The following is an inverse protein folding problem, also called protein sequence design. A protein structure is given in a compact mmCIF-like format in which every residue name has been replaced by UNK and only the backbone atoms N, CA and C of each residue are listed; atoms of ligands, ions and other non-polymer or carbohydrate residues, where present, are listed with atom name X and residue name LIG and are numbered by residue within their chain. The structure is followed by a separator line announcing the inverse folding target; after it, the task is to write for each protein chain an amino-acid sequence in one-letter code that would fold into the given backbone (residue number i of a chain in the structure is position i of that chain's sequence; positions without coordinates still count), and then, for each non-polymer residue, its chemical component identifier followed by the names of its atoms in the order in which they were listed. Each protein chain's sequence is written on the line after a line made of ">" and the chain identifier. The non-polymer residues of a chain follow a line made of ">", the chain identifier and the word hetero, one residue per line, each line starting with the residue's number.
data_IF_106190635904
#
_entry.id   IF_106190635904
#
_cell.length_a   1.000
_cell.length_b   1.000
_cell.length_c   1.000
_cell.angle_alpha   90.00
_cell.angle_beta   90.00
_cell.angle_gamma   90.00
#
_symmetry.space_group_name_H-M   'P 1'
#
loop_
_entity.id
_entity.type
_entity.pdbx_description
1 polymer ?
#
# COMPACT_ATOMS: atom_id res chain seq x y z
N UNK A 1 29.73 -0.55 -3.06
CA UNK A 1 28.89 -0.15 -2.10
C UNK A 1 28.03 1.11 -2.67
N UNK A 2 26.44 1.25 -2.39
CA UNK A 2 26.03 2.49 -3.07
C UNK A 2 26.32 3.40 -2.13
N UNK A 3 27.07 4.70 -2.27
CA UNK A 3 27.41 5.94 -1.27
C UNK A 3 26.22 6.19 -0.48
N UNK A 4 24.69 6.66 -1.44
CA UNK A 4 23.66 6.74 -0.29
C UNK A 4 23.44 6.03 0.70
N UNK A 5 23.66 4.25 0.49
CA UNK A 5 22.77 3.10 1.36
C UNK A 5 23.95 3.61 2.54
N UNK A 6 24.94 3.47 2.44
CA UNK A 6 25.98 4.00 3.35
C UNK A 6 26.08 5.26 4.30
N UNK A 7 26.17 6.21 3.76
CA UNK A 7 25.46 7.42 4.14
C UNK A 7 24.33 7.36 5.05
N UNK A 8 22.73 6.55 4.40
CA UNK A 8 21.56 6.55 5.34
C UNK A 8 21.45 5.72 6.48
N UNK A 9 22.19 4.69 6.15
CA UNK A 9 22.76 3.42 7.58
C UNK A 9 23.21 4.22 8.32
N UNK A 10 24.61 5.64 8.18
CA UNK A 10 25.66 6.04 9.09
C UNK A 10 24.38 7.38 10.22
N UNK A 11 23.94 7.89 9.00
CA UNK A 11 22.95 8.89 9.87
C UNK A 11 21.81 8.30 10.70
N UNK A 12 21.19 7.21 10.42
CA UNK A 12 20.23 6.41 10.66
C UNK A 12 20.77 5.64 12.41
N UNK A 13 22.17 5.36 12.20
CA UNK A 13 22.59 4.63 13.38
C UNK A 13 22.87 6.02 14.71
N UNK A 14 23.21 7.31 13.86
CA UNK A 14 23.53 8.55 15.02
C UNK A 14 22.19 8.79 15.41
N UNK A 15 21.39 9.20 14.49
CA UNK A 15 19.82 8.99 15.19
C UNK A 15 19.49 8.40 16.21
N UNK A 16 19.97 7.19 16.08
CA UNK A 16 19.30 5.82 16.99
C UNK A 16 20.46 6.10 18.27
N UNK A 17 21.50 6.10 18.00
CA UNK A 17 22.19 6.06 19.22
C UNK A 17 22.14 7.62 20.18
N UNK A 18 21.65 8.59 19.71
CA UNK A 18 21.20 9.94 19.93
C UNK A 18 20.46 9.72 20.82
N UNK A 19 18.99 9.01 20.62
CA UNK A 19 17.62 9.35 21.08
C UNK A 19 17.73 7.89 21.94
N UNK A 20 18.06 7.13 21.97
CA UNK A 20 18.04 5.89 22.42
C UNK A 20 19.60 5.86 23.58
N UNK A 21 18.88 5.33 24.53
CA UNK A 21 20.28 5.14 25.96
C UNK A 21 20.82 4.50 25.94
N UNK A 22 19.98 3.06 25.28
CA UNK A 22 20.58 2.17 24.94
C UNK A 22 20.72 1.93 23.59
N UNK A 23 21.76 1.75 22.41
CA UNK A 23 21.88 1.39 21.25
C UNK A 23 22.15 -0.14 21.89
N UNK A 24 21.15 -0.59 21.17
CA UNK A 24 21.03 -2.32 21.32
C UNK A 24 21.89 -2.59 20.00
N UNK A 25 22.33 -3.41 19.75
CA UNK A 25 22.75 -3.84 18.24
C UNK A 25 21.52 -3.81 17.20
N UNK A 26 21.46 -2.89 16.19
CA UNK A 26 20.72 -2.06 15.19
C UNK A 26 20.24 -3.14 14.47
N UNK A 27 21.53 -4.27 14.23
CA UNK A 27 21.77 -4.98 13.57
C UNK A 27 20.31 -6.46 13.90
N UNK A 28 20.33 -6.49 15.58
CA UNK A 28 19.06 -6.90 16.32
C UNK A 28 17.78 -6.95 16.29
N UNK A 29 17.90 -5.18 16.16
CA UNK A 29 16.12 -5.07 16.00
C UNK A 29 15.91 -5.52 14.93
N UNK A 30 14.01 -5.72 15.69
CA UNK A 30 13.09 -5.72 14.03
C UNK A 30 12.47 -4.12 13.51
N UNK A 31 12.64 -4.12 12.35
CA UNK A 31 12.14 -2.81 11.64
C UNK A 31 10.58 -2.73 10.78
N UNK A 32 10.01 -1.79 11.34
CA UNK A 32 8.54 -1.93 9.76
C UNK A 32 8.35 -0.46 9.59
N UNK A 33 8.14 -0.76 8.06
CA UNK A 33 7.70 0.63 6.90
C UNK A 33 6.21 1.12 7.42
N UNK A 34 6.04 2.27 7.97
CA UNK A 34 4.75 2.76 7.89
C UNK A 34 4.35 4.12 7.45
N UNK A 35 3.65 4.09 6.06
CA UNK A 35 3.50 5.46 5.67
C UNK A 35 2.75 6.21 6.51
N UNK A 36 3.35 7.74 5.88
CA UNK A 36 1.88 8.65 6.96
C UNK A 36 0.68 8.62 5.91
N UNK A 37 -0.49 7.82 6.39
CA UNK A 37 -1.83 8.12 5.97
C UNK A 37 -2.23 9.83 6.68
N UNK A 38 -1.93 10.69 5.94
CA UNK A 38 -3.00 12.08 6.39
C UNK A 38 -4.50 11.39 6.78
N UNK A 39 -4.75 11.78 8.10
CA UNK A 39 -6.16 11.14 8.12
C UNK A 39 -6.73 12.10 7.60
N UNK A 40 -7.96 10.68 7.14
CA UNK A 40 -9.13 11.48 6.18
C UNK A 40 -8.68 12.19 5.04
N UNK A 41 -7.25 11.99 4.17
CA UNK A 41 -7.16 12.82 2.59
C UNK A 41 -7.33 11.19 1.87
N UNK A 42 -7.68 10.89 0.80
CA UNK A 42 -7.89 9.89 0.01
C UNK A 42 -6.46 10.65 -0.74
N UNK A 43 -5.46 9.30 -0.78
CA UNK A 43 -4.24 9.86 -1.57
C UNK A 43 -4.99 10.27 -3.06
N UNK A 44 -5.14 11.50 -3.52
CA UNK A 44 -5.70 12.30 -5.09
C UNK A 44 -4.93 12.64 -5.26
N UNK A 45 -4.14 12.30 -6.16
CA UNK A 45 -3.62 12.81 -7.53
C UNK A 45 -3.17 14.02 -7.23
N UNK A 46 -1.51 14.53 -6.93
CA UNK A 46 -0.87 14.65 -8.27
C UNK A 46 1.12 14.27 -7.44
N UNK A 47 0.61 13.39 -7.60
CA UNK A 47 2.21 12.93 -6.98
C UNK A 47 2.54 11.24 -7.56
N UNK A 48 2.95 10.51 -8.70
CA UNK A 48 2.98 10.34 -9.53
C UNK A 48 4.24 10.00 -9.34
N UNK A 49 5.35 10.74 -8.28
CA UNK A 49 6.67 10.30 -7.84
C UNK A 49 6.45 9.57 -6.35
N UNK A 50 5.58 10.03 -5.89
CA UNK A 50 5.55 9.47 -4.04
C UNK A 50 4.62 8.41 -4.36
N UNK A 51 4.16 8.04 -5.38
CA UNK A 51 3.42 6.68 -5.60
C UNK A 51 4.54 6.02 -6.72
N UNK A 52 5.68 6.19 -7.00
CA UNK A 52 6.60 5.59 -7.62
C UNK A 52 7.47 4.76 -6.30
N UNK A 53 7.00 4.34 -5.21
CA UNK A 53 7.18 3.63 -4.15
C UNK A 53 7.18 2.15 -4.42
N UNK A 54 6.78 1.58 -5.94
CA UNK A 54 6.92 -0.05 -6.04
C UNK A 54 7.74 -0.98 -5.54
N UNK A 55 8.69 -1.00 -5.15
CA UNK A 55 9.34 -2.01 -4.15
C UNK A 55 8.63 -2.10 -2.40
N UNK A 56 9.00 -0.94 -1.94
CA UNK A 56 7.85 -0.66 -0.62
C UNK A 56 6.44 -1.64 -0.58
N UNK A 57 6.03 -1.05 -1.26
CA UNK A 57 4.10 -1.13 -1.02
C UNK A 57 4.20 -2.75 -0.45
N UNK A 58 4.67 -4.37 -0.80
CA UNK A 58 4.96 -4.78 -0.51
C UNK A 58 5.48 -5.50 1.11
N UNK A 59 6.41 -4.23 1.43
CA UNK A 59 7.18 -4.26 2.72
C UNK A 59 6.22 -3.21 3.73
N UNK A 60 5.10 -2.49 3.42
CA UNK A 60 4.70 -1.83 4.32
C UNK A 60 3.72 -2.92 5.53
N UNK A 61 3.98 -2.20 6.50
CA UNK A 61 3.81 -2.67 7.81
C UNK A 61 4.29 -4.62 7.84
N UNK A 62 5.20 -4.92 7.38
CA UNK A 62 6.32 -6.07 7.43
C UNK A 62 7.32 -5.68 8.50
N UNK A 63 7.53 -7.11 8.96
CA UNK A 63 8.72 -6.71 9.82
C UNK A 63 9.78 -7.34 8.64
N UNK A 64 11.04 -6.09 8.86
CA UNK A 64 12.23 -6.49 8.13
C UNK A 64 13.69 -6.04 9.03
N UNK A 65 14.94 -6.04 8.25
CA UNK A 65 15.87 -6.66 8.53
C UNK A 65 15.93 -5.02 8.63
N UNK A 66 17.46 -4.00 9.14
CA UNK A 66 18.05 -2.61 9.13
C UNK A 66 18.26 -3.14 7.63
N UNK A 67 19.27 -3.89 7.03
CA UNK A 67 19.84 -3.76 5.40
C UNK A 67 18.45 -3.75 4.90
N UNK A 68 17.25 -4.32 4.68
CA UNK A 68 16.08 -4.37 4.06
C UNK A 68 15.91 -2.91 3.92
N UNK A 69 15.44 -2.64 5.29
CA UNK A 69 15.27 -0.83 5.34
C UNK A 69 15.49 -0.23 4.46
N UNK A 70 17.24 -0.22 4.50
CA UNK A 70 17.87 0.90 3.91
C UNK A 70 18.10 0.34 2.11
N UNK A 71 17.95 -0.72 2.04
CA UNK A 71 18.21 -0.80 0.49
C UNK A 71 16.74 -0.45 0.35
N UNK A 72 15.37 -0.95 0.92
CA UNK A 72 14.18 -0.09 0.23
C UNK A 72 14.02 1.61 0.03
N UNK A 73 14.68 2.00 1.17
CA UNK A 73 14.64 3.35 1.16
C UNK A 73 15.72 4.25 0.47
N UNK A 74 17.20 3.58 -0.06
CA UNK A 74 17.54 4.04 -0.89
C UNK A 74 17.94 4.27 -2.21
N UNK A 75 16.98 2.53 -2.80
CA UNK A 75 17.15 1.63 -4.01
C UNK A 75 17.63 2.69 -5.70
N UNK A 76 16.92 3.87 -5.25
CA UNK A 76 16.44 4.95 -6.50
C UNK A 76 17.12 6.25 -6.10
N UNK A 77 18.27 6.20 -5.45
CA UNK A 77 18.80 7.48 -5.49
C UNK A 77 18.64 8.99 -6.03
N UNK A 78 17.29 9.37 -6.26
CA UNK A 78 16.87 10.61 -6.21
C UNK A 78 15.61 11.58 -5.82
N UNK A 79 15.43 10.87 -4.56
CA UNK A 79 14.70 11.37 -3.70
C UNK A 79 14.84 11.18 -2.64
N UNK A 80 15.18 12.35 -1.74
CA UNK A 80 15.70 12.51 -0.01
C UNK A 80 14.35 12.91 0.34
N UNK A 81 14.49 11.30 1.28
CA UNK A 81 13.21 10.98 2.11
C UNK A 81 13.44 12.22 3.77
N UNK A 82 11.97 12.47 3.90
CA UNK A 82 11.91 12.71 5.17
C UNK A 82 11.21 11.49 6.19
N UNK A 83 12.00 10.95 7.73
CA UNK A 83 11.62 9.81 7.86
C UNK A 83 11.42 10.10 9.35
N UNK A 84 10.30 10.02 9.93
CA UNK A 84 10.23 10.01 10.99
C UNK A 84 10.41 8.44 11.72
N UNK A 85 10.99 8.34 13.04
CA UNK A 85 11.81 7.21 13.55
C UNK A 85 10.76 6.95 15.21
N UNK A 86 10.47 6.01 15.38
CA UNK A 86 9.69 5.75 16.77
C UNK A 86 10.08 4.54 17.48
N UNK A 87 10.34 4.29 18.61
CA UNK A 87 10.50 2.87 18.93
C UNK A 87 9.41 2.67 19.42
N UNK A 88 9.06 1.24 19.43
CA UNK A 88 7.76 1.22 20.33
C UNK A 88 8.19 -0.27 21.12
N UNK A 89 7.67 -0.25 22.30
CA UNK A 89 8.16 -1.96 23.37
C UNK A 89 8.41 -3.19 22.29
N UNK A 90 8.83 -3.89 22.98
CA UNK A 90 9.37 -5.19 22.55
C UNK A 90 10.79 -4.61 21.25
N UNK A 91 11.33 -3.51 21.00
CA UNK A 91 12.64 -2.80 20.38
C UNK A 91 12.07 -3.12 18.72
N UNK A 92 10.91 -3.12 18.38
CA UNK A 92 10.34 -2.56 17.03
C UNK A 92 10.72 -1.11 16.95
N UNK A 93 11.49 -1.10 15.70
CA UNK A 93 11.57 0.60 15.31
C UNK A 93 10.59 0.97 14.31
N UNK A 94 9.59 1.78 14.11
CA UNK A 94 8.91 1.95 13.33
C UNK A 94 9.38 3.20 12.33
N UNK A 95 9.60 2.97 10.65
CA UNK A 95 10.16 3.65 10.23
C UNK A 95 8.98 4.40 9.44
N UNK A 96 8.55 5.78 10.11
CA UNK A 96 7.08 6.32 9.33
C UNK A 96 7.40 7.50 8.61
N UNK A 97 7.30 7.18 7.22
CA UNK A 97 7.87 7.60 5.96
C UNK A 97 7.07 8.65 5.58
N UNK A 98 6.91 9.93 5.86
CA UNK A 98 6.15 11.39 6.02
C UNK A 98 6.16 11.95 4.55
N UNK A 99 7.49 13.06 4.21
CA UNK A 99 7.61 13.15 2.71
C UNK A 99 8.87 12.79 1.60
N UNK A 100 8.85 13.14 0.80
CA UNK A 100 10.01 12.60 -0.42
C UNK A 100 10.04 14.48 -0.77
N UNK A 101 11.51 14.47 -0.94
CA UNK A 101 12.24 15.51 -1.32
C UNK A 101 12.22 15.49 -2.85
N UNK A 102 12.59 16.72 -3.46
CA UNK A 102 13.53 16.48 -4.90
C UNK A 102 14.70 17.01 -4.15
N UNK A 103 15.14 17.54 -3.87
CA UNK A 103 16.53 17.71 -3.43
C UNK A 103 16.88 17.91 -1.68
N UNK A 104 18.27 17.48 -1.71
CA UNK A 104 18.80 17.12 -0.64
C UNK A 104 18.65 18.60 0.63
N UNK A 105 19.09 19.58 -0.46
CA UNK A 105 19.21 20.51 0.50
C UNK A 105 17.15 21.08 1.31
N UNK A 106 16.13 20.72 0.54
CA UNK A 106 14.98 20.94 0.93
C UNK A 106 14.84 20.57 2.67
N UNK A 107 15.40 18.73 2.52
CA UNK A 107 15.18 18.28 3.59
C UNK A 107 16.11 18.73 4.85
N UNK A 108 17.63 18.83 4.71
CA UNK A 108 18.44 20.50 5.27
C UNK A 108 17.34 20.96 6.32
N UNK A 109 16.94 21.55 4.99
CA UNK A 109 15.81 22.65 5.98
C UNK A 109 14.91 22.72 6.31
N UNK A 110 14.48 21.64 6.45
CA UNK A 110 12.99 21.37 6.59
C UNK A 110 13.58 20.67 8.24
N UNK A 111 15.08 19.90 8.66
CA UNK A 111 15.24 19.56 9.47
C UNK A 111 15.84 20.72 10.58
N UNK A 112 16.40 21.83 10.05
CA UNK A 112 16.97 22.91 10.72
C UNK A 112 15.52 24.09 11.09
N UNK A 113 14.44 23.75 10.66
CA UNK A 113 13.21 24.41 11.11
C UNK A 113 12.77 23.65 11.96
N UNK A 114 12.82 22.49 12.01
CA UNK A 114 12.05 21.16 13.06
C UNK A 114 13.19 20.58 14.09
N UNK A 115 14.49 21.40 14.18
CA UNK A 115 15.40 21.30 15.17
C UNK A 115 16.37 20.17 15.35
N UNK A 116 15.97 19.38 13.99
CA UNK A 116 16.65 18.14 13.89
C UNK A 116 17.91 17.66 13.66
N UNK A 117 18.08 17.34 14.36
CA UNK A 117 20.04 17.09 14.39
C UNK A 117 20.34 16.23 13.04
N UNK A 118 19.62 15.20 12.82
CA UNK A 118 20.27 14.18 12.00
C UNK A 118 19.46 13.70 10.74
N UNK A 119 19.90 14.32 9.69
CA UNK A 119 19.03 14.20 8.41
C UNK A 119 19.46 12.90 7.77
N UNK A 120 18.42 11.80 7.57
CA UNK A 120 16.88 12.20 7.10
C UNK A 120 15.87 12.24 8.11
N UNK A 121 16.57 11.88 9.39
CA UNK A 121 15.42 11.14 10.18
C UNK A 121 15.25 12.12 11.43
N UNK A 122 14.14 11.92 11.78
CA UNK A 122 13.72 12.60 13.05
C UNK A 122 13.16 11.61 14.48
N UNK A 123 13.72 11.50 14.96
CA UNK A 123 13.49 10.96 16.26
C UNK A 123 11.78 10.98 17.49
N UNK A 124 10.66 10.81 17.05
CA UNK A 124 10.12 11.32 17.66
C UNK A 124 9.06 10.18 18.58
N UNK A 125 8.99 9.70 19.47
CA UNK A 125 8.47 9.06 20.40
C UNK A 125 6.73 8.78 20.44
N UNK A 126 6.58 10.27 20.57
CA UNK A 126 5.00 11.04 20.26
C UNK A 126 4.14 10.63 18.92
N UNK A 127 4.79 9.88 17.85
CA UNK A 127 3.66 9.46 17.07
C UNK A 127 3.01 8.55 17.52
N UNK A 128 1.75 9.37 17.21
CA UNK A 128 0.48 7.85 17.32
C UNK A 128 0.10 6.89 16.63
N UNK A 129 1.36 6.07 16.25
CA UNK A 129 1.42 5.23 15.09
C UNK A 129 1.84 4.24 15.96
N UNK A 130 1.14 2.98 16.15
CA UNK A 130 1.96 1.82 16.52
C UNK A 130 1.69 0.50 15.68
N UNK A 131 2.75 -0.42 15.61
CA UNK A 131 2.45 -1.67 14.99
C UNK A 131 2.23 -2.36 15.45
N UNK A 132 0.69 -3.78 15.26
CA UNK A 132 0.33 -4.70 15.67
C UNK A 132 0.23 -5.73 15.10
N UNK A 133 -0.34 -7.09 15.31
CA UNK A 133 -0.80 -8.57 14.41
C UNK A 133 -1.47 -8.09 13.77
N UNK A 134 -2.57 -7.06 13.89
CA UNK A 134 -3.42 -6.82 13.09
C UNK A 134 -3.03 -5.96 11.32
N UNK A 135 -2.00 -5.02 11.89
CA UNK A 135 -1.22 -4.34 10.67
C UNK A 135 -0.22 -5.49 9.77
N UNK A 136 0.51 -6.25 10.75
CA UNK A 136 1.07 -7.39 10.19
C UNK A 136 0.67 -8.12 9.38
N UNK A 137 -0.42 -8.89 9.78
CA UNK A 137 -1.71 -9.24 8.72
C UNK A 137 -1.62 -8.75 7.63
N UNK A 138 -2.08 -7.62 7.85
CA UNK A 138 -2.12 -6.85 6.81
C UNK A 138 -1.35 -6.48 5.68
N UNK A 139 -0.53 -6.17 6.13
CA UNK A 139 1.20 -5.68 5.72
C UNK A 139 1.80 -7.40 4.52
N UNK A 140 1.00 -8.57 5.27
CA UNK A 140 1.03 -10.08 4.36
C UNK A 140 0.22 -9.97 3.57
N UNK A 141 -0.71 -10.00 3.38
CA UNK A 141 -1.91 -9.57 2.40
C UNK A 141 -1.24 -9.04 1.57
N UNK A 142 -0.61 -8.19 1.71
CA UNK A 142 -0.32 -7.41 0.66
C UNK A 142 0.68 -7.50 0.36
N UNK A 143 1.98 -8.20 0.63
CA UNK A 143 3.17 -8.75 0.52
C UNK A 143 2.54 -10.19 -0.59
N UNK A 144 1.97 -11.04 0.23
CA UNK A 144 1.26 -12.57 -0.76
C UNK A 144 1.01 -11.92 -2.18
N UNK A 145 -0.02 -10.96 -2.04
CA UNK A 145 -0.52 -10.53 -3.40
C UNK A 145 0.31 -9.62 -4.61
N UNK A 146 1.54 -9.15 -3.75
CA UNK A 146 2.51 -8.24 -4.35
C UNK A 146 3.59 -9.21 -4.55
N UNK A 147 3.44 -9.59 -4.90
CA UNK A 147 4.86 -11.31 -5.11
C UNK A 147 5.98 -10.85 -4.45
N UNK A 148 5.97 -10.60 -3.11
CA UNK A 148 7.66 -10.52 -2.36
C UNK A 148 7.38 -11.74 -1.52
N UNK A 149 7.04 -12.29 -2.13
CA UNK A 149 7.46 -13.81 -0.89
C UNK A 149 7.00 -13.91 0.47
N UNK A 150 7.12 -14.92 1.56
CA UNK A 150 7.08 -14.76 2.56
C UNK A 150 8.22 -15.32 2.76
N UNK A 151 8.85 -15.38 3.97
CA UNK A 151 9.76 -16.44 5.12
C UNK A 151 8.95 -17.33 5.67
N UNK A 152 9.49 -18.24 6.31
CA UNK A 152 9.22 -19.10 7.06
C UNK A 152 8.45 -18.86 8.05
N UNK A 153 8.58 -17.70 8.94
CA UNK A 153 8.07 -16.81 9.97
C UNK A 153 6.91 -16.70 9.73
N UNK A 154 6.87 -15.58 8.22
CA UNK A 154 5.64 -14.94 8.13
C UNK A 154 4.48 -16.04 7.48
N UNK A 155 5.31 -17.32 6.83
CA UNK A 155 3.99 -18.44 6.69
C UNK A 155 3.34 -18.79 7.73
N UNK A 156 3.99 -18.83 8.97
CA UNK A 156 3.62 -19.95 9.71
C UNK A 156 2.37 -18.96 10.79
N UNK A 157 2.25 -17.71 10.65
CA UNK A 157 1.12 -16.55 10.59
C UNK A 157 -0.13 -17.17 10.29
N UNK A 158 -0.34 -17.76 9.03
CA UNK A 158 -1.06 -18.59 8.43
C UNK A 158 -1.43 -19.51 8.76
N UNK A 159 -0.37 -20.93 8.62
CA UNK A 159 -0.55 -21.71 9.27
C UNK A 159 -1.79 -22.02 10.98
N UNK A 160 -1.61 -20.84 12.00
CA UNK A 160 -2.15 -20.40 12.83
C UNK A 160 -3.39 -20.05 12.69
N UNK A 161 -3.40 -19.49 11.57
CA UNK A 161 -4.34 -18.68 11.35
C UNK A 161 -4.48 -18.69 9.58
N UNK A 162 -5.63 -18.92 9.20
CA UNK A 162 -5.38 -19.39 7.65
C UNK A 162 -6.11 -18.45 7.03
N UNK A 163 -5.81 -17.82 6.15
CA UNK A 163 -6.19 -16.82 5.05
C UNK A 163 -7.43 -16.48 4.68
N UNK A 164 -8.25 -15.95 5.11
CA UNK A 164 -9.88 -16.38 5.13
C UNK A 164 -10.54 -15.01 3.87
N UNK A 165 -11.50 -15.44 3.26
CA UNK A 165 -11.91 -14.79 1.89
C UNK A 165 -12.33 -13.44 2.57
N UNK A 166 -12.97 -13.34 3.55
CA UNK A 166 -13.68 -12.09 3.74
C UNK A 166 -12.53 -10.96 4.35
N UNK A 167 -11.75 -11.24 4.78
CA UNK A 167 -10.15 -10.30 4.70
C UNK A 167 -9.84 -10.38 4.17
N UNK A 168 -9.41 -10.85 2.63
CA UNK A 168 -8.78 -10.48 1.46
C UNK A 168 -9.91 -9.54 0.62
N UNK A 169 -11.17 -9.58 0.78
CA UNK A 169 -12.18 -8.50 0.48
C UNK A 169 -12.53 -7.43 1.27
N UNK A 170 -11.78 -7.34 2.26
CA UNK A 170 -11.85 -6.52 3.23
C UNK A 170 -10.49 -5.08 2.79
N UNK A 171 -9.59 -6.46 2.76
CA UNK A 171 -8.18 -5.99 2.31
C UNK A 171 -8.88 -4.99 0.65
N UNK A 172 -8.78 -5.65 -0.16
CA UNK A 172 -9.40 -5.13 -1.56
C UNK A 172 -10.15 -3.64 -1.72
N UNK A 173 -11.15 -3.75 -0.48
CA UNK A 173 -12.35 -2.54 -0.04
C UNK A 173 -11.65 -1.10 -0.22
N UNK A 174 -10.78 -1.48 1.42
CA UNK A 174 -9.83 -0.45 1.57
C UNK A 174 -8.33 0.26 0.57
N UNK A 175 -8.29 -0.75 -0.13
CA UNK A 175 -7.29 -0.35 -0.93
C UNK A 175 -8.00 0.28 -2.13
N UNK A 176 -8.61 0.22 -2.68
CA UNK A 176 -9.68 0.54 -3.60
C UNK A 176 -10.39 2.04 -3.39
N UNK A 177 -10.09 2.39 -1.69
CA UNK A 177 -11.01 3.64 -1.50
C UNK A 177 -10.12 4.87 -1.88
N UNK A 178 -8.40 4.34 -1.68
CA UNK A 178 -7.45 5.58 -2.11
C UNK A 178 -7.00 4.90 -3.49
N UNK A 179 -6.76 3.92 -4.36
CA UNK A 179 -6.12 3.81 -5.62
C UNK A 179 -7.25 3.25 -6.53
N UNK A 180 -6.64 2.80 -8.02
CA UNK A 180 -7.46 2.53 -9.15
C UNK A 180 -6.75 1.11 -9.40
N UNK A 181 -5.97 0.49 -8.84
CA UNK A 181 -5.62 -0.76 -9.69
C UNK A 181 -4.68 -1.57 -9.27
N UNK A 182 -5.18 -2.74 -9.20
CA UNK A 182 -4.54 -3.85 -8.55
C UNK A 182 -4.10 -5.04 -9.49
N UNK A 183 -3.51 -5.69 -9.36
CA UNK A 183 -1.52 -5.27 -8.14
C UNK A 183 -1.06 -4.19 -9.56
N UNK A 184 -0.76 -3.10 -8.68
CA UNK A 184 0.01 -2.10 -9.52
C UNK A 184 0.65 -2.22 -10.92
N UNK A 185 0.64 -1.43 -12.20
CA UNK A 185 0.75 -1.91 -13.42
C UNK A 185 2.18 -2.21 -13.77
N UNK A 186 3.20 -1.94 -12.92
CA UNK A 186 4.31 -2.70 -12.96
C UNK A 186 4.87 -3.95 -12.24
N UNK A 187 4.40 -4.51 -11.70
CA UNK A 187 3.72 -5.81 -10.93
C UNK A 187 3.31 -7.22 -12.20
N UNK A 188 4.48 -7.29 -12.97
CA UNK A 188 3.96 -7.45 -14.22
C UNK A 188 4.15 -9.02 -14.14
N UNK A 189 3.49 -9.94 -14.69
CA UNK A 189 3.10 -10.89 -14.33
C UNK A 189 4.12 -11.73 -15.74
N UNK A 190 5.02 -12.57 -15.07
CA UNK A 190 6.17 -12.97 -15.79
C UNK A 190 5.47 -14.93 -15.76
N UNK A 191 5.36 -16.11 -16.89
CA UNK A 191 5.36 -16.84 -16.57
C UNK A 191 6.09 -17.89 -15.97
N UNK A 192 5.75 -18.52 -15.16
CA UNK A 192 6.79 -19.71 -14.02
C UNK A 192 6.63 -19.12 -13.14
N UNK A 193 6.35 -17.83 -12.61
CA UNK A 193 6.25 -17.24 -11.39
C UNK A 193 5.09 -17.65 -10.09
N UNK A 194 5.64 -18.08 -9.30
CA UNK A 194 4.38 -18.40 -8.47
C UNK A 194 3.42 -17.21 -7.79
N UNK A 195 2.57 -17.28 -8.20
CA UNK A 195 1.13 -16.34 -7.83
C UNK A 195 -0.19 -16.58 -7.46
N UNK A 196 -0.69 -16.18 -7.20
CA UNK A 196 -2.56 -15.78 -7.38
C UNK A 196 -2.32 -15.29 -8.33
N UNK A 197 -3.74 -15.93 -9.49
CA UNK A 197 -4.23 -15.17 -10.77
C UNK A 197 -3.22 -14.78 -11.58
N UNK A 198 -3.40 -14.92 -13.20
CA UNK A 198 -3.12 -13.53 -13.78
C UNK A 198 -4.13 -12.54 -13.85
N UNK A 199 -5.37 -12.31 -13.09
CA UNK A 199 -6.19 -11.31 -13.61
C UNK A 199 -5.49 -10.24 -13.09
N UNK A 200 -6.12 -9.24 -13.33
CA UNK A 200 -6.08 -7.34 -12.78
C UNK A 200 -6.86 -6.74 -12.52
N UNK A 201 -7.50 -5.96 -11.44
CA UNK A 201 -8.29 -5.37 -10.82
C UNK A 201 -8.23 -3.81 -11.24
N UNK A 202 -9.20 -3.13 -12.01
CA UNK A 202 -9.17 -1.64 -11.85
C UNK A 202 -10.50 -0.61 -11.92
N UNK A 203 -10.63 0.19 -11.17
CA UNK A 203 -11.57 1.40 -11.50
C UNK A 203 -11.38 2.31 -12.68
N UNK A 204 -12.22 1.83 -13.90
CA UNK A 204 -12.40 2.96 -14.94
C UNK A 204 -12.83 3.70 -14.53
N UNK A 205 -12.33 5.21 -14.01
CA UNK A 205 -13.41 6.09 -13.77
C UNK A 205 -14.19 6.54 -14.80
N UNK A 206 -13.30 6.33 -16.54
CA UNK A 206 -14.33 7.26 -17.23
C UNK A 206 -15.43 6.48 -17.56
N UNK A 207 -15.61 5.50 -17.36
CA UNK A 207 -17.35 4.39 -17.09
C UNK A 207 -17.65 3.79 -16.02
N UNK A 208 -17.04 4.58 -14.94
CA UNK A 208 -17.29 4.59 -13.53
C UNK A 208 -17.71 3.21 -13.04
N UNK A 209 -16.38 2.25 -13.28
CA UNK A 209 -16.62 0.67 -13.19
C UNK A 209 -15.49 0.34 -12.72
N UNK A 210 -15.20 -1.07 -11.86
CA UNK A 210 -14.86 -1.94 -11.52
C UNK A 210 -14.68 -2.77 -12.84
N UNK A 211 -12.98 -3.30 -13.26
CA UNK A 211 -13.12 -4.13 -14.40
C UNK A 211 -11.94 -5.19 -13.77
N UNK A 212 -12.12 -6.64 -14.21
CA UNK A 212 -11.16 -7.70 -14.34
C UNK A 212 -10.79 -7.67 -15.23
N UNK A 213 -9.60 -8.16 -15.75
CA UNK A 213 -8.57 -8.47 -17.16
C UNK A 213 -7.73 -8.98 -17.23
N UNK A 214 -7.50 -9.74 -18.11
CA UNK A 214 -6.08 -10.63 -18.02
C UNK A 214 -4.73 -9.12 -17.80
N UNK A 215 -3.57 -9.87 -17.06
CA UNK A 215 -2.55 -8.93 -17.71
C UNK A 215 -1.64 -9.19 -18.70
N UNK A 216 -1.79 -7.98 -19.46
CA UNK A 216 -1.18 -8.11 -21.06
C UNK A 216 0.20 -8.84 -21.04
N UNK A 217 0.67 -8.56 -20.43
CA UNK A 217 2.30 -9.36 -20.10
C UNK A 217 1.93 -10.79 -19.66
N UNK A 218 1.21 -11.12 -18.91
CA UNK A 218 1.06 -12.38 -18.90
C UNK A 218 0.47 -13.40 -20.37
N UNK A 219 -0.16 -13.12 -21.03
CA UNK A 219 -0.87 -13.74 -21.98
C UNK A 219 -0.11 -12.93 -23.10
N UNK A 220 0.15 -13.67 -24.13
CA UNK A 220 1.13 -12.87 -25.64
C UNK A 220 0.21 -11.92 -26.24
N UNK A 221 -0.81 -11.48 -25.77
CA UNK A 221 -1.69 -10.31 -26.00
C UNK A 221 -1.51 -9.36 -26.53
N UNK A 222 -1.76 -8.14 -27.42
CA UNK A 222 -1.10 -7.10 -27.75
C UNK A 222 -2.57 -6.02 -26.90
N UNK A 223 -3.46 -6.65 -26.69
CA UNK A 223 -4.75 -6.00 -25.90
C UNK A 223 -5.45 -6.41 -24.85
N UNK A 224 -5.72 -5.69 -23.58
CA UNK A 224 -6.48 -5.75 -22.51
C UNK A 224 -7.52 -6.40 -22.83
N UNK A 225 -7.44 -7.66 -22.30
CA UNK A 225 -8.73 -8.83 -22.42
C UNK A 225 -9.46 -8.84 -20.57
N UNK A 226 -10.83 -7.81 -21.22
CA UNK A 226 -12.04 -7.69 -19.76
C UNK A 226 -12.35 -9.17 -19.71
N UNK A 227 -12.43 -9.67 -18.36
CA UNK A 227 -12.82 -10.85 -17.91
C UNK A 227 -14.77 -10.26 -16.83
N UNK A 228 -14.33 -9.41 -16.55
CA UNK A 228 -15.66 -9.06 -15.73
C UNK A 228 -15.68 -7.13 -15.63
N UNK A 229 -16.70 -7.09 -15.73
CA UNK A 229 -16.67 -5.64 -15.33
C UNK A 229 -18.20 -5.05 -14.64
N UNK A 230 -17.97 -4.14 -13.37
CA UNK A 230 -19.51 -3.67 -13.05
C UNK A 230 -18.90 -2.44 -12.07
N UNK A 231 -20.36 -1.87 -11.85
CA UNK A 231 -20.18 -0.32 -11.12
C UNK A 231 -20.13 -1.02 -9.59
N UNK A 232 -20.56 -1.98 -9.01
CA UNK A 232 -20.56 -2.62 -7.89
C UNK A 232 -19.30 -3.01 -7.50
N UNK A 233 -18.13 -2.87 -6.15
CA UNK A 233 -16.86 -2.94 -6.14
C UNK A 233 -17.27 -4.37 -5.59
N UNK A 234 -18.10 -4.82 -4.70
CA UNK A 234 -18.32 -6.15 -4.06
C UNK A 234 -18.41 -7.75 -5.19
N UNK A 235 -19.35 -6.86 -5.98
CA UNK A 235 -19.42 -8.21 -6.95
C UNK A 235 -18.23 -8.26 -8.35
N UNK A 236 -17.54 -7.34 -8.00
CA UNK A 236 -16.19 -7.41 -8.87
C UNK A 236 -14.82 -8.02 -8.08
N UNK A 237 -15.21 -8.00 -7.03
CA UNK A 237 -14.33 -8.39 -6.25
C UNK A 237 -14.38 -10.05 -5.62
N UNK A 238 -15.61 -10.16 -5.57
CA UNK A 238 -16.44 -11.68 -5.63
C UNK A 238 -15.71 -12.14 -6.94
N UNK A 239 -16.17 -12.24 -7.84
CA UNK A 239 -15.36 -12.58 -9.06
C UNK A 239 -14.57 -12.58 -9.34
N UNK A 240 -13.19 -11.36 -8.84
CA UNK A 240 -11.75 -11.76 -8.85
C UNK A 240 -11.22 -13.07 -7.78
N UNK A 241 -11.60 -12.85 -6.66
CA UNK A 241 -11.42 -13.57 -5.12
C UNK A 241 -11.60 -15.20 -5.76
N UNK A 242 -12.83 -15.26 -6.04
CA UNK A 242 -13.46 -16.39 -6.81
C UNK A 242 -12.51 -17.38 -7.80
N UNK A 243 -11.60 -16.80 -9.02
CA UNK A 243 -10.55 -16.79 -9.52
C UNK A 243 -9.08 -17.21 -8.41
N UNK A 244 -9.03 -16.09 -7.25
CA UNK A 244 -7.61 -15.89 -6.63
C UNK A 244 -8.14 -17.54 -5.85
N UNK A 245 -9.12 -18.05 -5.28
CA UNK A 245 -8.94 -19.41 -3.93
C UNK A 245 -8.58 -20.21 -4.97
N UNK A 246 -8.31 -20.11 -6.50
CA UNK A 246 -8.18 -21.63 -6.69
C UNK A 246 -7.02 -21.93 -6.26
N UNK A 247 -6.02 -20.80 -6.29
CA UNK A 247 -4.44 -21.15 -6.20
C UNK A 247 -4.10 -20.95 -4.50
N UNK A 248 -2.64 -21.58 -4.87
CA UNK A 248 -2.20 -21.81 -3.24
C UNK A 248 -0.92 -21.38 -3.43
N UNK A 249 0.12 -20.28 -3.10
CA UNK A 249 1.05 -19.43 -2.90
C UNK A 249 1.70 -19.82 -1.50
N UNK A 250 2.83 -20.36 -1.81
CA UNK A 250 3.83 -20.64 -0.63
C UNK A 250 3.22 -21.92 0.66
N UNK A 251 1.94 -22.27 -0.20
CA UNK A 251 1.41 -23.21 1.37
C UNK A 251 0.18 -22.19 2.11
N UNK A 252 -0.27 -21.31 1.17
CA UNK A 252 -0.98 -20.50 1.30
C UNK A 252 -2.35 -20.44 0.49
N UNK A 253 -3.15 -20.40 1.09
CA UNK A 253 -4.49 -20.68 0.36
C UNK A 253 -5.63 -19.76 0.43
N UNK A 254 -6.15 -19.32 0.02
CA UNK A 254 -7.53 -18.20 0.01
C UNK A 254 -8.77 -19.55 0.63
N UNK A 255 -9.35 -19.14 1.94
CA UNK A 255 -10.20 -19.89 2.52
C UNK A 255 -11.65 -19.13 2.73
N UNK A 256 -12.92 -20.31 2.23
CA UNK A 256 -13.80 -19.52 2.43
C UNK A 256 -14.77 -19.78 3.63
N UNK A 257 -14.94 -18.50 4.92
CA UNK A 257 -15.83 -18.04 6.45
C UNK A 257 -16.84 -18.27 5.48
N UNK A 258 -17.38 -17.79 4.64
CA UNK A 258 -18.76 -17.36 4.54
C UNK A 258 -19.37 -17.72 2.96
N UNK A 259 -20.39 -18.41 2.85
CA UNK A 259 -20.72 -18.82 1.24
C UNK A 259 -21.79 -16.97 1.05
N UNK A 260 -21.00 -16.67 0.34
CA UNK A 260 -21.49 -15.26 -0.12
C UNK A 260 -22.53 -15.53 -1.34
N UNK A 261 -23.41 -15.26 -1.34
CA UNK A 261 -24.73 -15.25 -2.66
C UNK A 261 -24.66 -14.54 -3.45
N UNK A 262 -23.79 -15.31 -4.63
CA UNK A 262 -23.03 -14.77 -5.80
C UNK A 262 -24.36 -14.49 -6.73
N UNK A 263 -25.00 -12.90 -6.90
CA UNK A 263 -26.01 -12.45 -7.68
C UNK A 263 -25.22 -12.45 -8.99
N UNK A 264 -25.14 -13.22 -10.07
CA UNK A 264 -25.01 -12.66 -11.09
C UNK A 264 -26.18 -11.65 -11.85
N UNK A 265 -26.31 -10.82 -11.66
CA UNK A 265 -26.47 -9.72 -12.16
C UNK A 265 -25.77 -9.38 -13.87
N UNK A 266 -26.07 -10.25 -14.61
CA UNK A 266 -25.93 -10.14 -16.18
C UNK A 266 -26.59 -8.98 -16.37
N UNK A 267 -26.54 -7.76 -16.07
CA UNK A 267 -26.46 -6.39 -17.08
C UNK A 267 -25.90 -6.76 -18.18
N UNK A 268 -26.39 -6.98 -19.29
CA UNK A 268 -25.60 -6.26 -20.64
C UNK A 268 -27.28 -4.95 -20.60
N UNK A 269 -25.76 -4.08 -20.56
CA UNK A 269 -26.14 -2.53 -20.76
C UNK A 269 -27.36 -1.94 -20.58
N UNK A 270 -27.97 -1.02 -19.73
CA UNK A 270 -28.93 0.14 -19.98
C UNK A 270 -28.46 1.33 -18.65
N UNK A 271 -28.58 2.16 -18.83
CA UNK A 271 -27.78 2.71 -17.76
C UNK A 271 -29.14 3.54 -17.12
N UNK A 272 -28.73 4.29 -15.77
CA UNK A 272 -29.17 5.92 -15.18
C UNK A 272 -30.19 5.14 -13.62
N UNK A 273 -28.95 6.01 -13.09
CA UNK A 273 -29.80 6.25 -11.44
C UNK A 273 -28.99 5.89 -10.37
N UNK A 274 -28.36 6.36 -9.52
CA UNK A 274 -27.96 5.86 -8.65
C UNK A 274 -26.88 6.59 -7.28
N UNK A 275 -26.56 7.99 -8.42
CA UNK A 275 -25.90 9.28 -7.68
C UNK A 275 -27.06 10.47 -7.88
N UNK A 276 -28.31 10.63 -7.07
CA UNK A 276 -28.39 11.71 -6.44
C UNK A 276 -29.05 11.96 -5.01
N UNK A 277 -28.02 11.19 -3.97
CA UNK A 277 -28.10 11.13 -2.66
C UNK A 277 -26.64 11.59 -1.80
N UNK A 278 -25.60 11.97 -2.71
CA UNK A 278 -24.56 12.65 -1.94
C UNK A 278 -24.13 13.59 -2.55
N UNK A 279 -24.43 14.77 -3.12
CA UNK A 279 -24.09 16.09 -3.78
C UNK A 279 -25.66 17.07 -3.43
N UNK A 280 -26.46 16.97 -2.55
CA UNK A 280 -27.42 17.65 -2.54
C UNK A 280 -27.08 19.32 -1.37
N UNK A 281 -27.40 20.12 -2.09
CA UNK A 281 -27.10 21.12 -1.11
C UNK A 281 -25.91 22.20 -1.49
N UNK A 282 -25.84 22.78 -2.28
CA UNK A 282 -25.08 24.12 -2.18
C UNK A 282 -25.40 24.80 -3.69
N UNK A 283 -26.96 25.05 -3.90
CA UNK A 283 -27.08 26.26 -4.68
C UNK A 283 -28.14 27.27 -4.06
N UNK A 284 -27.77 28.49 -3.66
CA UNK A 284 -28.46 29.74 -3.49
C UNK A 284 -28.13 30.51 -2.57
N UNK A 285 -27.05 31.24 -3.49
CA UNK A 285 -26.95 32.93 -2.98
C UNK A 285 -26.55 33.53 -4.43
N UNK A 286 -27.34 34.14 -4.93
CA UNK A 286 -27.40 35.17 -6.59
C UNK A 286 -28.91 35.87 -5.76
N UNK A 287 -29.41 36.70 -5.46
CA UNK A 287 -30.24 37.69 -4.94
C UNK A 287 -30.48 38.30 -6.53
N UNK A 288 -30.74 38.52 -7.23
CA UNK A 288 -31.25 39.76 -8.05
C UNK A 288 -31.75 40.80 -7.45
N UNK A 289 -30.33 41.77 -7.97
CA UNK A 289 -31.27 43.58 -7.86
C UNK A 289 -32.21 43.51 -9.30
N UNK A 290 -32.92 43.88 -9.41
CA UNK A 290 -33.65 44.52 -10.42
C UNK A 290 -33.79 45.64 -10.31
N UNK A 291 -34.05 46.52 -11.66
CA UNK A 291 -34.23 47.87 -12.05
C UNK A 291 -33.41 48.74 -12.31
N UNK A 292 -33.30 49.21 -13.70
CA UNK A 292 -34.42 49.19 -14.66
C UNK A 292 -35.42 48.35 -15.42
#
# INVERSE_FOLDING_TARGET
>A
MNHSVVYFKSQFRKTLEFYLKKPGRLEERTYVILPETLEGVPCVDSDSDIINWWRLPGYIAVKLTLNEVCDLLTNRARIPLWVKVKEQDDGIIIIHTCNRYRKWKDVVNHHRENNATFAPFIFDNQLPIQFDPSLERWGLIRKLFWQRGLSLSERSIYQQSPLLYSEVSTFFERYFEGNIFYPGAYNHFHPGEMRYSHLVMEYDRRNNRFIVFENEKATALKQKKVKYASSNLSNTLHYYLQHEKQYCIEGVQIEIDEEIPFELNEQKSSFKSFFKRKFGIIKNIFTFASRN
#
